data_IF_555139229449
#
_entry.id   IF_555139229449
#
_cell.length_a   1.000
_cell.length_b   1.000
_cell.length_c   1.000
_cell.angle_alpha   90.00
_cell.angle_beta   90.00
_cell.angle_gamma   90.00
#
_symmetry.space_group_name_H-M   'P 1'
#
loop_
_entity.id
_entity.type
_entity.pdbx_description
1 polymer ?
#
# COMPACT_ATOMS: atom_id res chain seq x y z
N UNK A 1 22.90 6.75 1.45
CA UNK A 1 21.81 7.39 2.04
C UNK A 1 20.88 6.19 2.86
N UNK A 2 20.37 6.38 4.32
CA UNK A 2 19.62 5.57 4.86
C UNK A 2 18.01 5.70 4.65
N UNK A 3 17.63 4.32 3.92
CA UNK A 3 16.30 4.43 3.64
C UNK A 3 15.44 4.98 4.82
N UNK A 4 14.73 6.09 5.07
CA UNK A 4 13.83 5.83 6.20
C UNK A 4 12.47 5.06 5.93
N UNK A 5 11.91 4.62 6.70
CA UNK A 5 10.49 4.13 6.54
C UNK A 5 9.46 5.12 7.57
N UNK A 6 8.81 5.61 6.96
CA UNK A 6 7.91 6.53 7.16
C UNK A 6 6.13 5.80 7.64
N UNK A 7 6.06 6.16 8.77
CA UNK A 7 4.74 5.19 9.13
C UNK A 7 3.39 6.08 8.82
N UNK A 8 2.77 5.29 8.18
CA UNK A 8 1.31 6.01 7.69
C UNK A 8 0.02 6.36 8.45
N UNK A 9 0.10 4.56 8.70
CA UNK A 9 -1.34 4.05 9.96
C UNK A 9 -1.18 2.73 10.31
N UNK A 10 -1.92 2.33 11.65
CA UNK A 10 -1.96 1.07 12.11
C UNK A 10 -2.51 0.41 11.76
N UNK A 11 -3.02 -0.91 11.38
CA UNK A 11 -3.90 -1.58 11.44
C UNK A 11 -4.13 -2.44 12.34
N UNK A 12 -5.28 -2.86 12.96
CA UNK A 12 -5.68 -4.22 13.92
C UNK A 12 -6.61 -5.12 13.36
N UNK A 13 -6.31 -6.44 13.46
CA UNK A 13 -7.23 -7.43 12.91
C UNK A 13 -7.31 -8.28 14.18
N UNK A 14 -8.59 -8.55 14.19
CA UNK A 14 -9.12 -9.47 15.08
C UNK A 14 -9.34 -11.08 15.41
N UNK A 15 -8.25 -11.84 15.56
CA UNK A 15 -8.45 -13.00 15.31
C UNK A 15 -9.43 -13.83 16.23
N UNK A 16 -9.67 -14.87 15.61
CA UNK A 16 -11.18 -15.80 16.03
C UNK A 16 -10.09 -16.63 17.05
N UNK A 17 -11.02 -17.39 17.55
CA UNK A 17 -10.45 -18.37 18.75
C UNK A 17 -10.17 -19.89 18.27
N UNK A 18 -10.74 -20.05 16.62
CA UNK A 18 -11.13 -20.51 16.03
C UNK A 18 -9.89 -21.13 14.98
N UNK A 19 -8.76 -22.17 14.81
CA UNK A 19 -7.84 -22.72 13.89
C UNK A 19 -7.92 -24.14 13.72
N UNK A 20 -7.51 -24.43 12.28
CA UNK A 20 -7.89 -25.29 12.16
C UNK A 20 -6.25 -26.14 11.80
N UNK A 21 -6.08 -27.26 12.09
CA UNK A 21 -4.24 -27.84 12.28
C UNK A 21 -5.05 -28.92 10.79
N UNK A 22 -4.14 -28.81 9.83
CA UNK A 22 -4.18 -29.10 8.38
C UNK A 22 -3.16 -29.94 8.81
N UNK A 23 -2.40 -30.25 9.72
CA UNK A 23 -1.02 -31.17 9.80
C UNK A 23 0.10 -31.06 9.22
N UNK A 24 1.17 -32.23 8.97
CA UNK A 24 2.38 -31.18 8.55
C UNK A 24 2.84 -31.89 7.12
N UNK A 25 3.25 -30.81 6.54
CA UNK A 25 3.76 -31.60 4.80
C UNK A 25 4.20 -32.39 4.85
N UNK A 26 4.45 -33.67 3.93
CA UNK A 26 5.55 -34.58 4.01
C UNK A 26 7.49 -34.03 4.54
N UNK A 27 7.98 -34.06 5.61
CA UNK A 27 8.99 -34.03 5.97
C UNK A 27 9.24 -32.57 5.86
N UNK A 28 8.32 -31.56 6.16
CA UNK A 28 8.03 -30.07 5.92
C UNK A 28 7.36 -29.52 7.06
N UNK A 29 7.08 -28.11 6.76
CA UNK A 29 6.22 -27.11 7.85
C UNK A 29 4.62 -27.69 8.41
N UNK A 30 4.25 -27.41 9.63
CA UNK A 30 3.01 -27.51 10.41
C UNK A 30 2.25 -26.47 9.60
N UNK A 31 1.40 -27.03 9.03
CA UNK A 31 0.00 -26.39 8.43
C UNK A 31 -1.23 -25.74 9.35
N UNK A 32 -1.36 -24.83 9.62
CA UNK A 32 -2.23 -24.35 10.53
C UNK A 32 -3.26 -22.98 9.60
N UNK A 33 -4.42 -22.81 9.78
CA UNK A 33 -5.74 -22.05 9.49
C UNK A 33 -5.84 -20.88 10.32
N UNK A 34 -5.33 -20.33 10.74
CA UNK A 34 -6.43 -19.00 11.60
C UNK A 34 -7.55 -18.42 10.85
N UNK A 35 -8.25 -18.22 11.80
CA UNK A 35 -9.90 -17.54 11.55
C UNK A 35 -9.52 -16.45 11.55
N UNK A 36 -9.98 -15.44 10.73
CA UNK A 36 -10.41 -13.96 10.64
C UNK A 36 -11.57 -13.87 9.99
N UNK A 37 -12.34 -12.31 9.49
CA UNK A 37 -12.88 -12.16 8.87
C UNK A 37 -12.14 -12.81 6.69
N UNK A 38 -11.92 -13.88 7.33
CA UNK A 38 -10.78 -14.07 6.18
C UNK A 38 -10.41 -15.49 6.95
N UNK A 39 -8.54 -15.71 6.68
CA UNK A 39 -7.84 -16.69 6.62
C UNK A 39 -6.28 -16.38 6.56
N UNK A 40 -6.20 -16.87 7.99
CA UNK A 40 -4.69 -16.57 7.83
C UNK A 40 -3.90 -18.59 7.34
N UNK A 41 -3.36 -18.78 6.05
CA UNK A 41 -2.95 -19.86 6.31
C UNK A 41 -1.41 -20.09 6.56
N UNK A 42 -0.92 -20.16 7.83
CA UNK A 42 0.29 -20.27 8.15
C UNK A 42 1.46 -21.76 7.85
N UNK A 43 2.42 -21.56 7.84
CA UNK A 43 3.75 -22.57 8.05
C UNK A 43 4.31 -22.17 8.83
N UNK A 44 4.32 -23.33 9.75
CA UNK A 44 4.98 -23.18 10.97
C UNK A 44 6.28 -24.24 10.86
N UNK A 45 7.98 -23.67 10.41
CA UNK A 45 8.73 -24.15 10.59
C UNK A 45 9.49 -24.43 11.98
N UNK A 46 9.40 -25.34 12.93
CA UNK A 46 9.92 -25.81 13.81
C UNK A 46 11.81 -25.66 13.87
N UNK A 47 12.44 -26.07 12.87
CA UNK A 47 13.73 -25.87 12.47
C UNK A 47 14.59 -24.45 12.77
N UNK A 48 13.58 -23.99 12.00
CA UNK A 48 14.11 -22.33 12.30
C UNK A 48 13.37 -21.22 13.23
N UNK A 49 11.96 -22.42 13.87
CA UNK A 49 11.20 -21.36 14.80
C UNK A 49 10.76 -20.02 13.94
N UNK A 50 9.92 -20.17 12.62
CA UNK A 50 9.24 -19.45 11.98
C UNK A 50 8.19 -19.37 11.60
N UNK A 51 6.84 -18.97 11.81
CA UNK A 51 5.98 -18.75 11.16
C UNK A 51 5.46 -18.05 9.76
N UNK A 52 5.59 -18.51 8.78
CA UNK A 52 5.19 -17.74 7.52
C UNK A 52 3.81 -17.57 7.30
N UNK A 53 3.59 -16.58 7.10
CA UNK A 53 2.01 -15.98 7.52
C UNK A 53 1.43 -15.84 5.69
N UNK A 54 0.20 -16.45 5.31
CA UNK A 54 -0.26 -15.65 3.90
C UNK A 54 -1.82 -15.55 4.25
N UNK A 55 -2.04 -14.05 4.64
CA UNK A 55 -3.81 -13.77 5.10
C UNK A 55 -4.14 -12.88 4.35
N UNK A 56 -5.80 -13.55 3.97
CA UNK A 56 -6.57 -12.82 2.76
C UNK A 56 -7.67 -12.19 3.66
N UNK A 57 -8.11 -11.09 4.14
CA UNK A 57 -8.95 -11.03 4.76
C UNK A 57 -9.78 -9.52 4.49
N UNK A 58 -10.79 -9.38 4.66
CA UNK A 58 -11.69 -8.39 4.03
C UNK A 58 -12.57 -7.06 5.64
N UNK A 59 -12.35 -5.89 5.86
CA UNK A 59 -13.05 -5.64 6.72
C UNK A 59 -13.96 -4.23 5.86
N UNK A 60 -14.30 -3.04 7.03
CA UNK A 60 -14.80 -2.08 6.76
C UNK A 60 -14.15 -0.98 7.61
N UNK A 61 -13.86 -0.04 6.40
CA UNK A 61 -13.56 1.39 7.04
C UNK A 61 -14.36 2.11 7.03
N UNK A 62 -14.61 2.82 8.49
CA UNK A 62 -15.52 3.84 9.17
C UNK A 62 -16.65 3.20 9.34
N UNK A 63 -17.08 1.46 9.52
CA UNK A 63 -18.49 1.02 8.74
C UNK A 63 -19.44 0.95 7.79
N UNK A 64 -18.42 1.82 6.71
CA UNK A 64 -19.20 2.25 5.58
C UNK A 64 -18.98 1.69 4.45
N UNK A 65 -17.88 1.48 4.13
CA UNK A 65 -16.76 1.18 3.22
C UNK A 65 -15.89 -0.36 2.98
N UNK A 66 -15.94 -1.44 2.18
CA UNK A 66 -15.06 -2.02 2.05
C UNK A 66 -13.74 -2.08 1.85
N UNK A 67 -12.75 -2.77 2.64
CA UNK A 67 -11.66 -2.97 2.62
C UNK A 67 -11.38 -4.87 2.40
N UNK A 68 -10.10 -4.84 1.77
CA UNK A 68 -9.92 -6.48 1.30
C UNK A 68 -8.06 -5.77 2.03
N UNK A 69 -7.68 -6.61 2.43
CA UNK A 69 -6.55 -6.76 2.42
C UNK A 69 -5.77 -8.39 2.48
N UNK A 70 -4.78 -8.12 1.55
CA UNK A 70 -3.66 -9.58 1.63
C UNK A 70 -2.24 -9.37 2.05
N UNK A 71 -1.67 -9.89 3.06
CA UNK A 71 -0.53 -9.97 3.21
C UNK A 71 0.27 -11.08 3.19
N UNK A 72 1.59 -11.40 3.26
CA UNK A 72 2.59 -12.71 3.58
C UNK A 72 3.52 -11.80 4.02
N UNK A 73 3.86 -12.55 4.80
CA UNK A 73 5.58 -12.43 5.99
C UNK A 73 6.24 -13.72 6.98
N UNK A 74 6.82 -12.99 7.65
CA UNK A 74 7.31 -13.79 8.51
C UNK A 74 7.45 -13.62 9.91
N UNK A 75 6.60 -14.34 10.88
CA UNK A 75 7.16 -13.97 12.40
C UNK A 75 8.21 -14.98 13.38
N UNK A 76 8.91 -14.29 13.69
CA UNK A 76 10.09 -15.53 14.58
C UNK A 76 9.31 -16.01 15.55
N UNK A 77 8.70 -16.68 15.97
CA UNK A 77 8.05 -17.21 16.94
C UNK A 77 9.24 -17.55 18.53
N UNK A 78 9.00 -16.04 18.93
CA UNK A 78 9.60 -16.32 20.28
C UNK A 78 8.48 -16.83 21.26
N UNK A 79 9.34 -16.91 22.54
CA UNK A 79 8.25 -17.09 23.62
C UNK A 79 6.77 -16.54 24.05
N UNK A 80 6.89 -15.07 24.08
CA UNK A 80 5.91 -14.19 24.34
C UNK A 80 4.79 -14.72 22.63
N UNK A 81 4.93 -14.76 21.30
CA UNK A 81 4.42 -15.09 20.46
C UNK A 81 4.10 -16.50 20.08
N UNK A 82 4.70 -17.82 20.99
CA UNK A 82 3.82 -18.98 21.19
C UNK A 82 2.81 -19.03 22.05
N UNK A 83 3.43 -18.15 23.36
CA UNK A 83 2.07 -17.94 24.59
C UNK A 83 1.07 -17.28 23.99
N UNK A 84 1.16 -16.40 22.90
CA UNK A 84 -0.15 -15.58 22.06
C UNK A 84 -0.73 -16.57 20.98
N UNK A 85 -0.21 -17.39 20.20
CA UNK A 85 -0.52 -18.23 19.00
C UNK A 85 -1.32 -19.48 20.22
N UNK A 86 -0.61 -20.19 20.98
CA UNK A 86 -1.63 -21.17 21.47
C UNK A 86 -2.38 -20.52 22.54
N UNK A 87 -2.53 -19.36 22.80
CA UNK A 87 -3.85 -18.93 23.66
C UNK A 87 -3.59 -19.57 25.11
N UNK A 88 -2.15 -18.97 25.84
CA UNK A 88 -1.82 -19.80 27.13
C UNK A 88 -2.10 -18.42 28.01
N UNK A 89 -2.20 -19.43 29.16
CA UNK A 89 -2.45 -18.33 30.23
C UNK A 89 -1.72 -16.79 30.90
N UNK A 90 -0.69 -17.56 30.11
CA UNK A 90 0.56 -16.29 30.50
C UNK A 90 0.59 -15.46 28.83
N UNK A 91 -0.24 -15.22 27.82
CA UNK A 91 -0.56 -14.91 26.51
C UNK A 91 -0.46 -13.31 27.09
N UNK A 92 0.00 -12.43 26.73
CA UNK A 92 -0.01 -11.27 26.63
C UNK A 92 0.21 -10.22 25.40
N UNK A 93 0.01 -9.05 25.49
CA UNK A 93 0.17 -7.79 24.79
C UNK A 93 1.53 -7.94 24.79
N UNK A 94 2.19 -7.60 23.64
CA UNK A 94 3.54 -6.69 23.12
C UNK A 94 3.36 -5.47 22.66
N UNK A 95 4.69 -4.82 22.28
CA UNK A 95 5.33 -3.58 22.08
C UNK A 95 5.77 -4.23 20.86
N UNK A 96 6.00 -2.77 19.74
CA UNK A 96 6.65 -2.83 18.20
C UNK A 96 7.83 -2.91 18.69
N UNK A 97 8.24 -4.07 17.87
CA UNK A 97 10.10 -4.17 17.87
C UNK A 97 9.88 -5.37 19.18
N UNK A 98 9.48 -5.87 19.75
CA UNK A 98 9.34 -7.20 20.52
C UNK A 98 9.67 -8.28 20.18
N UNK A 99 9.26 -8.27 18.89
CA UNK A 99 8.63 -9.19 17.57
C UNK A 99 9.66 -9.10 16.17
N UNK A 100 10.64 -10.36 15.92
CA UNK A 100 10.85 -10.32 14.73
C UNK A 100 9.88 -10.77 13.72
N UNK A 101 8.64 -9.93 13.35
CA UNK A 101 7.45 -9.97 12.66
C UNK A 101 7.46 -8.99 11.48
N UNK A 102 7.40 -9.09 10.53
CA UNK A 102 7.32 -8.43 9.06
C UNK A 102 6.51 -8.66 8.22
N UNK A 103 5.91 -7.95 7.59
CA UNK A 103 4.73 -8.55 6.67
C UNK A 103 4.67 -7.49 5.34
N UNK A 104 4.53 -7.94 4.13
CA UNK A 104 4.29 -7.04 2.88
C UNK A 104 2.23 -6.71 2.76
N UNK A 105 1.91 -6.05 2.80
CA UNK A 105 0.88 -6.02 2.63
C UNK A 105 -0.02 -6.03 0.78
N UNK A 106 -1.00 -5.75 0.68
CA UNK A 106 -1.59 -5.34 0.02
C UNK A 106 -2.92 -4.80 0.25
N UNK A 107 -3.48 -3.55 -0.21
CA UNK A 107 -4.68 -3.50 0.32
C UNK A 107 -5.60 -2.82 -0.63
N UNK A 108 -7.13 -2.99 -1.04
CA UNK A 108 -7.74 -2.66 -1.81
C UNK A 108 -9.32 -2.13 -1.24
N UNK A 109 -9.34 -0.80 -1.64
CA UNK A 109 -10.73 -0.47 -1.24
C UNK A 109 -11.44 0.68 -2.46
N UNK A 110 -12.91 0.31 -1.96
CA UNK A 110 -13.39 1.52 -2.69
C UNK A 110 -13.75 2.82 -2.11
N UNK A 111 -12.72 3.39 -1.16
CA UNK A 111 -12.94 4.82 0.01
C UNK A 111 -11.62 5.64 -1.03
N UNK A 112 -12.25 6.67 -1.71
CA UNK A 112 -11.75 7.55 -2.69
C UNK A 112 -10.55 8.16 -1.58
N UNK A 113 -10.47 8.70 -0.27
CA UNK A 113 -9.56 9.24 0.43
C UNK A 113 -8.38 8.05 0.61
N UNK A 114 -8.67 6.69 0.46
CA UNK A 114 -7.63 5.45 0.84
C UNK A 114 -7.24 4.75 -0.72
N UNK A 115 -7.64 5.21 -1.67
CA UNK A 115 -7.49 4.41 -3.47
C UNK A 115 -5.65 4.67 -3.32
N UNK A 116 -5.29 5.63 -3.05
CA UNK A 116 -3.56 5.62 -3.27
C UNK A 116 -3.19 4.21 -2.82
N UNK A 117 -3.44 3.61 -1.35
CA UNK A 117 -3.26 2.24 -1.14
C UNK A 117 -2.89 1.39 -2.18
N UNK A 118 -3.69 1.21 -2.80
CA UNK A 118 -4.13 0.65 -4.19
C UNK A 118 -2.61 0.21 -5.23
N UNK A 119 -1.94 1.56 -5.22
CA UNK A 119 -0.56 1.88 -6.11
C UNK A 119 0.98 1.86 -4.76
N UNK A 120 0.87 1.82 -3.67
CA UNK A 120 1.63 1.82 -2.96
C UNK A 120 1.85 0.41 -1.82
N UNK A 121 3.50 0.55 -2.17
CA UNK A 121 4.57 -0.61 -1.69
C UNK A 121 4.77 -0.05 0.16
N UNK A 122 4.12 -1.24 0.67
CA UNK A 122 4.21 -0.84 2.25
C UNK A 122 4.86 -1.84 2.66
N UNK A 123 5.53 -1.91 4.50
CA UNK A 123 5.77 -2.90 4.89
C UNK A 123 5.00 -2.77 6.19
N UNK A 124 5.28 -4.07 6.54
CA UNK A 124 4.44 -3.92 8.35
C UNK A 124 5.17 -4.75 9.20
N UNK A 125 4.91 -3.80 10.60
CA UNK A 125 5.58 -4.68 11.92
C UNK A 125 4.57 -4.76 12.54
N UNK A 126 4.58 -5.88 13.25
CA UNK A 126 3.90 -6.50 14.12
C UNK A 126 4.07 -6.88 15.23
N UNK A 127 2.85 -6.60 15.93
CA UNK A 127 2.59 -6.81 17.78
C UNK A 127 1.46 -7.60 17.59
N UNK A 128 1.41 -8.18 19.31
CA UNK A 128 -0.18 -9.20 19.75
C UNK A 128 -0.38 -8.40 20.74
N UNK A 129 -1.93 -7.99 20.48
CA UNK A 129 -2.80 -7.42 21.47
C UNK A 129 -4.03 -8.62 22.67
N UNK A 130 -3.59 -8.60 23.17
CA UNK A 130 -4.12 -8.74 24.63
C UNK A 130 -5.26 -8.42 25.54
N UNK A 131 -6.49 -8.49 24.91
CA UNK A 131 -7.50 -7.28 25.46
C UNK A 131 -8.97 -8.54 26.26
N UNK A 132 -9.12 -8.45 27.35
CA UNK A 132 -10.93 -8.91 27.95
C UNK A 132 -11.13 -9.98 26.95
N UNK A 133 -9.62 -11.15 27.32
CA UNK A 133 -9.57 -12.35 26.72
C UNK A 133 -9.75 -12.99 25.28
N UNK A 134 -9.99 -11.90 24.37
CA UNK A 134 -9.96 -11.37 22.50
C UNK A 134 -8.49 -11.20 22.41
N UNK A 135 -7.93 -11.88 21.52
CA UNK A 135 -6.86 -11.44 20.32
C UNK A 135 -6.80 -10.75 19.62
N UNK A 136 -5.77 -10.12 19.23
CA UNK A 136 -5.81 -9.19 18.03
C UNK A 136 -4.46 -8.77 17.93
N UNK A 137 -4.27 -8.76 16.49
CA UNK A 137 -2.71 -8.47 15.97
C UNK A 137 -2.75 -6.86 15.55
N UNK A 138 -2.11 -6.22 15.25
CA UNK A 138 -1.62 -4.98 15.03
C UNK A 138 -0.71 -4.48 14.32
N UNK A 139 -0.27 -4.16 13.26
CA UNK A 139 0.50 -3.46 12.30
C UNK A 139 1.01 -2.53 12.13
N UNK A 140 1.89 -1.88 12.53
CA UNK A 140 2.56 -0.41 12.13
C UNK A 140 2.83 -0.66 10.55
N UNK A 141 2.39 0.06 9.44
CA UNK A 141 2.12 0.26 8.58
C UNK A 141 3.35 1.48 8.27
N UNK A 142 4.63 0.82 7.01
CA UNK A 142 5.13 2.00 6.68
C UNK A 142 5.50 1.85 4.81
N UNK A 143 5.29 3.31 4.61
CA UNK A 143 5.15 3.51 3.33
C UNK A 143 6.87 2.87 2.94
N UNK A 144 7.30 1.71 1.85
CA UNK A 144 8.23 1.69 1.23
C UNK A 144 8.68 2.51 0.69
N UNK A 145 9.88 3.06 0.12
CA UNK A 145 10.35 3.61 -0.74
C UNK A 145 10.37 3.56 -2.17
N UNK A 146 8.91 3.69 -2.77
CA UNK A 146 8.82 3.73 -3.91
C UNK A 146 9.17 5.83 -4.53
N UNK A 147 8.54 6.14 -3.03
CA UNK A 147 8.57 7.57 -2.99
C UNK A 147 9.95 8.51 -3.79
N UNK A 148 11.60 7.91 -3.50
CA UNK A 148 12.77 8.91 -3.81
C UNK A 148 12.45 8.28 -5.82
N UNK A 149 12.08 7.48 -5.84
CA UNK A 149 11.83 6.94 -7.69
C UNK A 149 10.67 7.77 -8.52
N UNK A 150 10.15 8.07 -7.57
CA UNK A 150 8.54 8.65 -8.50
C UNK A 150 9.09 10.48 -8.19
N UNK A 151 9.68 10.51 -6.65
CA UNK A 151 10.20 12.17 -6.76
C UNK A 151 11.07 12.29 -7.78
N UNK A 152 12.00 12.03 -7.91
CA UNK A 152 13.55 11.97 -8.72
C UNK A 152 12.40 11.93 -10.30
N UNK A 153 12.04 11.06 -11.05
CA UNK A 153 11.01 11.50 -12.15
C UNK A 153 10.09 12.55 -12.14
N UNK A 154 9.72 13.25 -11.40
CA UNK A 154 9.01 13.85 -11.74
C UNK A 154 10.01 15.54 -11.22
N UNK A 155 10.88 15.47 -10.48
CA UNK A 155 11.84 16.26 -10.49
C UNK A 155 12.98 16.60 -12.10
N UNK A 156 13.07 14.85 -12.71
CA UNK A 156 13.85 15.15 -13.77
C UNK A 156 12.87 15.52 -15.00
N UNK A 157 11.77 15.45 -15.08
CA UNK A 157 10.62 15.49 -15.90
C UNK A 157 10.89 17.46 -15.77
N UNK A 158 10.60 17.89 -15.16
CA UNK A 158 10.78 19.24 -14.55
C UNK A 158 11.80 20.10 -14.92
N UNK A 159 13.12 19.27 -14.80
CA UNK A 159 14.62 19.39 -15.29
C UNK A 159 14.44 19.38 -16.56
N UNK A 160 13.81 18.27 -17.30
CA UNK A 160 13.94 18.28 -18.78
C UNK A 160 13.20 19.17 -19.61
N UNK A 161 11.99 19.30 -19.07
CA UNK A 161 10.88 20.28 -19.35
C UNK A 161 11.83 21.76 -19.48
N UNK A 162 12.25 22.42 -18.46
CA UNK A 162 13.00 23.79 -18.17
C UNK A 162 14.54 23.59 -18.96
N UNK A 163 15.40 22.41 -19.51
CA UNK A 163 16.14 22.38 -20.11
C UNK A 163 15.82 22.48 -21.92
N UNK A 164 14.60 21.79 -21.66
CA UNK A 164 14.33 21.78 -23.48
C UNK A 164 13.19 23.68 -23.62
N UNK A 165 12.90 23.78 -22.86
CA UNK A 165 11.95 25.26 -23.15
C UNK A 165 13.49 26.51 -22.87
N UNK A 166 14.41 26.33 -22.56
CA UNK A 166 15.53 27.08 -22.60
C UNK A 166 16.62 27.15 -23.75
N UNK A 167 16.59 25.49 -24.50
CA UNK A 167 17.15 25.65 -25.46
C UNK A 167 16.40 26.27 -26.90
N UNK A 168 15.07 25.81 -26.60
CA UNK A 168 14.25 26.40 -27.44
C UNK A 168 14.55 28.21 -27.67
N UNK A 169 14.07 28.78 -26.55
CA UNK A 169 14.88 30.04 -26.33
C UNK A 169 16.16 30.42 -26.89
N UNK A 170 16.91 29.41 -26.31
CA UNK A 170 18.59 30.04 -27.20
C UNK A 170 18.50 29.75 -28.42
N UNK A 171 18.03 29.07 -28.84
CA UNK A 171 18.24 28.75 -30.44
C UNK A 171 17.31 29.50 -31.58
N UNK A 172 16.01 29.64 -30.90
CA UNK A 172 14.98 30.35 -31.62
C UNK A 172 15.02 31.75 -31.13
N UNK A 173 15.28 32.22 -30.63
CA UNK A 173 15.17 33.59 -29.54
C UNK A 173 14.25 33.53 -28.87
N UNK A 174 14.55 34.56 -27.57
CA UNK A 174 13.62 35.26 -26.33
C UNK A 174 12.46 35.38 -26.80
N UNK A 175 11.48 34.70 -26.28
CA UNK A 175 9.75 35.07 -26.27
C UNK A 175 9.45 33.68 -27.71
N UNK A 176 10.05 32.88 -28.39
CA UNK A 176 10.14 32.13 -29.27
C UNK A 176 8.34 30.96 -28.77
N UNK A 177 8.66 30.81 -27.49
CA UNK A 177 7.75 29.56 -26.64
C UNK A 177 6.41 30.63 -26.60
N UNK A 178 6.36 31.94 -26.15
CA UNK A 178 5.15 32.60 -26.14
C UNK A 178 4.89 32.86 -27.39
N UNK A 179 5.61 32.68 -28.40
CA UNK A 179 5.02 33.80 -29.50
C UNK A 179 4.29 31.97 -30.20
N UNK A 180 5.07 31.01 -30.49
CA UNK A 180 4.46 29.94 -30.50
C UNK A 180 3.16 29.29 -29.77
N UNK A 181 3.12 29.80 -28.68
CA UNK A 181 1.79 30.04 -27.78
C UNK A 181 0.84 30.66 -28.57
N UNK A 182 0.56 31.60 -28.50
CA UNK A 182 -0.15 33.11 -29.26
C UNK A 182 -0.23 32.44 -30.97
N UNK A 183 0.92 31.95 -31.80
CA UNK A 183 0.42 31.46 -32.82
C UNK A 183 -1.18 30.35 -32.49
N UNK A 184 -0.70 29.51 -31.96
CA UNK A 184 -1.36 28.26 -31.48
C UNK A 184 -3.04 28.56 -30.99
N UNK A 185 -3.08 29.59 -29.83
CA UNK A 185 -4.41 30.54 -29.29
C UNK A 185 -5.13 30.95 -30.73
N UNK A 186 -4.39 31.46 -31.37
CA UNK A 186 -4.99 32.34 -32.55
C UNK A 186 -5.29 31.54 -33.66
N UNK A 187 -4.77 30.44 -33.90
CA UNK A 187 -5.11 29.75 -34.90
C UNK A 187 -6.90 28.61 -34.23
N UNK A 188 -6.20 28.38 -33.20
CA UNK A 188 -7.60 28.19 -32.47
C UNK A 188 -9.31 29.14 -32.41
N UNK A 189 -8.26 30.12 -31.96
CA UNK A 189 -9.80 31.01 -32.16
C UNK A 189 -10.12 31.40 -33.33
N UNK A 190 -9.81 31.24 -34.69
CA UNK A 190 -9.83 31.27 -36.10
C UNK A 190 -10.95 30.28 -36.30
N UNK A 191 -10.27 29.28 -36.11
CA UNK A 191 -11.02 27.66 -36.23
C UNK A 191 -12.30 27.69 -35.63
N UNK A 192 -12.76 27.95 -34.42
CA UNK A 192 -13.81 28.65 -33.58
C UNK A 192 -15.01 29.24 -34.07
N UNK A 193 -14.71 30.42 -34.63
CA UNK A 193 -15.08 31.67 -35.32
C UNK A 193 -15.75 31.11 -36.90
N UNK A 194 -14.88 30.45 -37.20
CA UNK A 194 -15.13 29.84 -38.60
C UNK A 194 -16.34 28.59 -38.41
N UNK A 195 -15.94 27.81 -37.52
CA UNK A 195 -17.74 27.19 -36.97
C UNK A 195 -19.03 27.77 -36.48
N UNK A 196 -18.33 28.41 -35.50
CA UNK A 196 -19.77 29.42 -35.46
C UNK A 196 -20.42 30.33 -36.23
N UNK A 197 -19.39 30.68 -37.43
CA UNK A 197 -20.22 31.26 -38.93
C UNK A 197 -20.88 30.21 -39.83
N UNK A 198 -20.64 28.93 -39.69
CA UNK A 198 -20.97 27.56 -40.38
C UNK A 198 -22.40 27.34 -39.91
N UNK A 199 -22.60 27.63 -38.78
CA UNK A 199 -23.53 27.01 -38.00
C UNK A 199 -24.71 28.02 -37.86
N UNK A 200 -24.05 29.19 -37.72
CA UNK A 200 -24.84 30.43 -38.53
C UNK A 200 -26.06 30.13 -39.49
N UNK A 201 -24.96 30.15 -41.03
CA UNK A 201 -25.64 29.57 -42.20
C UNK A 201 -26.21 28.82 -42.01
N UNK A 202 -26.13 27.46 -41.40
CA UNK A 202 -26.90 26.21 -41.63
C UNK A 202 -28.35 26.05 -41.35
N UNK A 203 -28.50 27.18 -40.41
CA UNK A 203 -29.88 27.82 -39.43
C UNK A 203 -30.40 28.64 -39.68
N UNK A 204 -29.88 29.52 -41.18
CA UNK A 204 -30.77 30.06 -42.15
C UNK A 204 -31.32 29.75 -43.36
#
# INVERSE_FOLDING_TARGET
>A
MSSKLTHVFTLRGHISSDSIDVGQLQSGPQRVIGALEGGDWVLVDAATNTANIDVRTHGKIANVEGVYVHYTGALKVDEAAANFLATTPDAKSTKFGDHDWWCRPFIETNVPQFKWTESTLFVYHGRCIWENSRRSIEYQIFEGLAFTAMSNLTETKIALEKSAAHHVEDTLGQGAIIEAKQAADEEHSQTLWQGVCNNRKAVA
#
